data_IF_686015569532
#
_entry.id   IF_686015569532
#
_cell.length_a   1.000
_cell.length_b   1.000
_cell.length_c   1.000
_cell.angle_alpha   90.00
_cell.angle_beta   90.00
_cell.angle_gamma   90.00
#
_symmetry.space_group_name_H-M   'P 1'
#
loop_
_entity.id
_entity.type
_entity.pdbx_description
1 polymer ?
#
# COMPACT_ATOMS: atom_id res chain seq x y z
N UNK A 1 -8.67 5.45 -0.36
CA UNK A 1 -8.55 6.05 1.67
C UNK A 1 -8.23 7.86 1.01
N UNK A 2 -9.20 8.98 1.47
CA UNK A 2 -8.74 10.15 0.81
C UNK A 2 -7.67 10.81 1.74
N UNK A 3 -6.63 11.35 1.36
CA UNK A 3 -5.52 11.91 1.87
C UNK A 3 -5.52 12.71 3.50
N UNK A 4 -6.65 13.48 2.99
CA UNK A 4 -7.04 14.49 4.43
C UNK A 4 -7.88 14.43 5.62
N UNK A 5 -8.75 12.81 4.87
CA UNK A 5 -9.32 12.22 5.75
C UNK A 5 -8.67 11.19 6.42
N UNK A 6 -7.39 10.55 6.04
CA UNK A 6 -6.40 10.04 6.56
C UNK A 6 -5.83 10.62 7.86
N UNK A 7 -5.07 11.48 7.29
CA UNK A 7 -4.67 12.22 8.15
C UNK A 7 -5.04 12.80 9.50
N UNK A 8 -6.44 13.18 9.37
CA UNK A 8 -7.64 13.80 10.11
C UNK A 8 -7.15 12.70 11.63
N UNK A 9 -7.63 11.57 10.52
CA UNK A 9 -8.05 10.40 11.37
C UNK A 9 -6.65 10.03 12.84
N UNK A 10 -5.51 10.00 11.53
CA UNK A 10 -4.33 9.87 12.80
C UNK A 10 -4.02 11.03 13.62
N UNK A 11 -4.44 12.34 13.28
CA UNK A 11 -3.82 13.12 14.13
C UNK A 11 -5.07 13.65 15.10
N UNK A 12 -6.21 12.81 15.33
CA UNK A 12 -7.35 13.32 16.34
C UNK A 12 -7.57 12.28 17.04
N UNK A 13 -6.80 11.09 17.08
CA UNK A 13 -6.92 9.78 17.69
C UNK A 13 -6.44 10.19 19.26
N UNK A 14 -7.05 9.66 20.09
CA UNK A 14 -6.13 9.62 21.21
C UNK A 14 -5.40 7.78 21.75
N UNK A 15 -5.34 7.51 20.45
CA UNK A 15 -4.61 6.65 20.40
C UNK A 15 -3.43 6.34 19.21
N UNK A 16 -2.59 5.52 19.47
CA UNK A 16 -1.49 5.63 18.16
C UNK A 16 -1.80 4.91 16.89
N UNK A 17 -1.90 4.69 16.00
CA UNK A 17 -1.99 3.56 14.82
C UNK A 17 -1.05 3.50 14.43
N UNK A 18 0.08 2.45 14.63
CA UNK A 18 1.31 1.80 14.29
C UNK A 18 1.06 1.43 12.74
N UNK A 19 0.13 0.61 12.30
CA UNK A 19 -0.11 -0.14 11.32
C UNK A 19 -0.77 0.73 10.20
N UNK A 20 -0.52 0.97 9.06
CA UNK A 20 -1.59 0.93 7.79
C UNK A 20 -1.83 0.89 6.62
N UNK A 21 -3.49 -0.08 6.69
CA UNK A 21 -3.72 -1.33 5.89
C UNK A 21 -3.87 -0.49 4.35
N UNK A 22 -3.29 -0.67 3.28
CA UNK A 22 -3.64 -0.17 2.12
C UNK A 22 -3.43 -0.75 0.85
N UNK A 23 -4.02 -0.02 -0.07
CA UNK A 23 -3.40 -1.06 -1.34
C UNK A 23 -1.87 -0.33 -1.71
N UNK A 24 -1.25 -0.59 -2.74
CA UNK A 24 -0.05 -0.50 -2.97
C UNK A 24 0.69 0.89 -3.43
N UNK A 25 -0.14 1.85 -3.93
CA UNK A 25 0.04 2.79 -4.43
C UNK A 25 -1.05 4.00 -3.62
N UNK A 26 -0.79 4.07 -2.53
CA UNK A 26 -1.64 4.96 -1.46
C UNK A 26 -0.99 5.90 -1.08
N UNK A 27 -1.48 7.32 -1.77
CA UNK A 27 -1.18 8.86 -1.38
C UNK A 27 -1.01 8.87 0.07
N UNK A 28 -2.15 8.29 0.68
CA UNK A 28 -2.61 8.87 1.97
C UNK A 28 -1.32 8.37 2.69
N UNK A 29 -0.69 6.82 2.92
CA UNK A 29 0.21 6.73 3.57
C UNK A 29 1.60 7.32 3.02
N UNK A 30 1.82 7.97 2.09
CA UNK A 30 2.99 8.79 2.02
C UNK A 30 2.74 10.14 2.85
N UNK A 31 1.53 10.63 2.48
CA UNK A 31 0.77 11.96 3.68
C UNK A 31 1.34 11.93 5.17
N UNK A 32 0.67 10.64 5.70
CA UNK A 32 0.68 10.13 7.09
C UNK A 32 2.33 10.02 7.38
N UNK A 33 3.30 9.48 6.66
CA UNK A 33 4.91 9.50 7.35
C UNK A 33 5.57 11.24 6.95
N UNK A 34 5.24 11.45 5.90
CA UNK A 34 5.61 13.04 5.45
C UNK A 34 5.02 14.08 6.97
N UNK A 35 4.02 13.82 7.17
CA UNK A 35 3.26 14.73 8.46
C UNK A 35 4.02 14.06 9.41
N UNK A 36 5.04 12.85 9.80
CA UNK A 36 5.18 12.79 10.96
C UNK A 36 4.14 12.73 11.82
N UNK A 37 2.86 12.27 11.88
CA UNK A 37 1.75 12.31 12.83
C UNK A 37 2.08 12.48 14.17
N UNK A 38 3.14 11.50 14.63
CA UNK A 38 3.01 10.97 15.91
C UNK A 38 4.76 11.35 16.42
N UNK A 39 5.59 11.83 15.37
CA UNK A 39 7.20 12.55 15.51
C UNK A 39 7.99 11.51 15.34
N UNK A 40 8.95 11.95 15.28
CA UNK A 40 10.20 11.02 14.80
C UNK A 40 10.33 9.42 15.61
N UNK A 41 9.75 9.34 17.01
CA UNK A 41 9.87 8.29 17.67
C UNK A 41 8.84 7.29 17.37
N UNK A 42 7.58 7.51 16.68
CA UNK A 42 6.59 6.34 16.07
C UNK A 42 6.90 6.42 14.70
N UNK A 43 7.10 5.21 14.44
CA UNK A 43 6.74 4.91 12.99
C UNK A 43 5.46 4.14 12.90
N UNK A 44 5.08 4.79 11.23
CA UNK A 44 3.77 3.92 10.62
C UNK A 44 4.07 3.22 9.52
N UNK A 45 3.88 1.39 9.99
CA UNK A 45 4.04 0.62 9.22
C UNK A 45 3.40 0.30 8.15
N UNK A 46 3.83 0.15 6.76
CA UNK A 46 2.35 -0.14 5.58
C UNK A 46 2.26 -1.58 5.63
N UNK A 47 1.55 -1.95 5.56
CA UNK A 47 0.81 -3.13 5.00
C UNK A 47 -0.26 -3.13 4.06
N UNK A 48 -0.01 -4.33 3.11
CA UNK A 48 -0.42 -4.45 1.68
C UNK A 48 -2.02 -5.31 1.89
N UNK A 49 -3.10 -4.66 1.47
CA UNK A 49 -4.42 -5.57 1.40
C UNK A 49 -3.65 -6.50 0.67
N UNK A 50 -4.44 -7.95 0.61
CA UNK A 50 -4.32 -9.43 0.21
C UNK A 50 -4.89 -9.15 -1.36
N UNK A 51 -5.89 -7.99 -1.79
CA UNK A 51 -6.83 -8.27 -2.56
C UNK A 51 -5.48 -7.25 -4.00
N UNK A 52 -4.56 -6.42 -3.52
CA UNK A 52 -3.58 -5.81 -3.68
C UNK A 52 -2.40 -7.08 -4.43
N UNK A 53 -1.96 -8.03 -3.28
CA UNK A 53 -1.48 -8.98 -3.76
C UNK A 53 -1.53 -10.01 -4.77
N UNK A 54 -3.09 -10.25 -4.60
CA UNK A 54 -3.43 -11.51 -5.13
C UNK A 54 -3.80 -10.83 -6.76
N UNK A 55 -3.77 -9.63 -7.33
CA UNK A 55 -3.71 -8.93 -8.89
C UNK A 55 -2.39 -8.54 -9.08
N UNK A 56 -1.24 -8.58 -8.24
CA UNK A 56 0.17 -8.29 -8.89
C UNK A 56 1.07 -10.04 -8.76
N UNK A 57 -0.16 -10.57 -7.96
CA UNK A 57 0.71 -12.05 -8.71
C UNK A 57 -0.33 -12.35 -9.91
N UNK A 58 -1.56 -12.06 -9.56
CA UNK A 58 -2.20 -12.60 -11.17
C UNK A 58 -1.77 -12.28 -12.28
N UNK A 59 -0.98 -10.42 -12.20
CA UNK A 59 -0.45 -9.71 -13.01
C UNK A 59 0.69 -10.74 -13.84
N UNK A 60 1.60 -10.75 -12.95
CA UNK A 60 2.99 -11.91 -13.33
C UNK A 60 2.49 -12.69 -13.97
N UNK A 61 1.55 -14.10 -13.17
CA UNK A 61 1.30 -14.86 -14.01
C UNK A 61 0.99 -15.32 -15.44
N UNK A 62 0.03 -14.14 -15.61
CA UNK A 62 -0.55 -13.80 -16.84
C UNK A 62 0.89 -13.30 -17.73
N UNK A 63 1.38 -12.20 -17.37
CA UNK A 63 2.82 -12.09 -17.98
C UNK A 63 3.77 -13.24 -18.82
N UNK A 64 4.04 -13.84 -17.74
CA UNK A 64 4.85 -15.33 -17.44
C UNK A 64 4.02 -16.23 -18.92
N UNK A 65 2.94 -16.31 -18.45
CA UNK A 65 2.61 -17.85 -19.62
C UNK A 65 2.49 -16.86 -20.98
N UNK A 66 1.66 -15.79 -21.12
CA UNK A 66 1.74 -14.72 -22.19
C UNK A 66 3.32 -15.27 -23.12
N UNK A 67 4.93 -15.12 -22.35
CA UNK A 67 6.02 -14.76 -22.68
C UNK A 67 6.50 -16.09 -22.96
N UNK A 68 5.75 -17.43 -22.23
CA UNK A 68 6.18 -19.13 -22.84
C UNK A 68 5.02 -18.57 -23.93
N UNK A 69 4.09 -18.40 -23.93
CA UNK A 69 3.47 -18.92 -25.80
C UNK A 69 3.95 -18.20 -26.37
N UNK A 70 4.99 -16.86 -26.66
CA UNK A 70 5.60 -16.70 -27.55
C UNK A 70 6.71 -17.00 -27.65
N UNK A 71 7.21 -17.89 -26.73
CA UNK A 71 8.80 -18.40 -26.82
C UNK A 71 8.34 -20.18 -27.71
N UNK A 72 7.19 -20.59 -27.86
CA UNK A 72 6.69 -21.63 -28.22
C UNK A 72 6.23 -21.24 -29.55
N UNK A 73 6.49 -20.39 -30.26
CA UNK A 73 6.12 -19.65 -31.51
C UNK A 73 7.12 -19.57 -32.65
N UNK A 74 8.04 -20.13 -32.35
CA UNK A 74 9.58 -19.96 -33.14
C UNK A 74 9.85 -21.24 -33.22
#
# INVERSE_FOLDING_TARGET
MEVAGALSIFQRSNVRYTKYLGDGDSKAFTSIVQNKVYGDHCSVEKLECIGHVMKRMGTRLRRLKTKDERSKTF
#
